data_IF_339733735440
#
_entry.id   IF_339733735440
#
_cell.length_a   1.000
_cell.length_b   1.000
_cell.length_c   1.000
_cell.angle_alpha   90.00
_cell.angle_beta   90.00
_cell.angle_gamma   90.00
#
_symmetry.space_group_name_H-M   'P 1'
#
loop_
_entity.id
_entity.type
_entity.pdbx_description
1 polymer ?
#
# COMPACT_ATOMS: atom_id res chain seq x y z
N UNK A 1 24.54 -39.91 0.51
CA UNK A 1 23.81 -39.18 0.92
C UNK A 1 22.49 -38.65 0.48
N UNK A 2 21.55 -39.02 0.96
CA UNK A 2 20.11 -39.12 0.19
C UNK A 2 19.52 -37.75 0.19
N UNK A 3 18.80 -37.18 -0.58
CA UNK A 3 18.18 -35.88 -1.36
C UNK A 3 16.78 -36.34 -1.58
N UNK A 4 16.44 -35.40 -0.25
CA UNK A 4 14.83 -35.93 0.12
C UNK A 4 14.21 -34.77 -1.15
N UNK A 5 13.20 -35.36 -2.01
CA UNK A 5 12.33 -34.78 -3.07
C UNK A 5 10.82 -34.63 -2.33
N UNK A 6 10.79 -33.54 -1.62
CA UNK A 6 9.14 -33.50 -1.63
C UNK A 6 8.35 -32.98 -2.82
N UNK A 7 7.32 -34.32 -3.09
CA UNK A 7 6.09 -34.24 -3.64
C UNK A 7 5.05 -34.02 -2.84
N UNK A 8 3.86 -32.79 -3.38
CA UNK A 8 2.99 -32.29 -2.84
C UNK A 8 1.40 -33.14 -3.59
N UNK A 9 1.24 -34.15 -2.69
CA UNK A 9 -0.73 -35.28 -3.26
C UNK A 9 -1.06 -34.11 -3.15
N UNK A 10 -2.19 -33.52 -4.22
CA UNK A 10 -3.84 -33.19 -4.33
C UNK A 10 -4.14 -34.63 -4.41
N UNK A 11 -4.92 -34.84 -2.73
CA UNK A 11 -6.06 -35.17 -2.75
C UNK A 11 -7.29 -34.87 -3.05
N UNK A 12 -8.24 -35.79 -4.59
CA UNK A 12 -9.58 -34.89 -5.02
C UNK A 12 -10.48 -35.52 -4.55
N UNK A 13 -11.32 -35.41 -3.70
CA UNK A 13 -12.45 -35.68 -2.77
C UNK A 13 -14.15 -35.22 -4.10
N UNK A 14 -14.63 -36.44 -4.28
CA UNK A 14 -15.80 -35.68 -5.67
C UNK A 14 -17.15 -35.42 -4.22
N UNK A 15 -17.88 -34.08 -4.65
CA UNK A 15 -18.99 -33.40 -4.36
C UNK A 15 -20.18 -34.79 -4.99
N UNK A 16 -20.79 -35.01 -3.88
CA UNK A 16 -21.94 -35.94 -4.16
C UNK A 16 -23.16 -34.91 -4.31
N UNK A 17 -23.72 -34.40 -5.57
CA UNK A 17 -25.20 -33.78 -5.34
C UNK A 17 -26.20 -34.76 -4.50
N UNK A 18 -27.16 -33.84 -4.35
CA UNK A 18 -28.63 -34.32 -3.67
C UNK A 18 -29.52 -32.97 -4.05
N UNK A 19 -30.69 -33.44 -4.53
CA UNK A 19 -31.52 -32.39 -5.00
C UNK A 19 -32.68 -32.23 -3.89
N UNK A 20 -33.59 -31.37 -3.70
CA UNK A 20 -35.08 -30.73 -3.57
C UNK A 20 -35.02 -31.69 -2.17
N UNK A 21 -36.35 -30.80 -1.23
CA UNK A 21 -37.67 -29.84 -2.00
C UNK A 21 -38.15 -29.30 -0.81
N UNK A 22 -38.69 -28.10 -1.09
CA UNK A 22 -39.32 -27.72 -0.29
C UNK A 22 -41.06 -28.22 -0.42
N UNK A 23 -41.65 -27.76 0.96
CA UNK A 23 -43.60 -27.53 1.14
C UNK A 23 -44.19 -26.13 1.95
N UNK A 24 -44.54 -25.70 1.02
CA UNK A 24 -45.47 -25.06 1.50
C UNK A 24 -46.75 -25.03 1.96
N UNK A 25 -47.78 -24.10 3.07
CA UNK A 25 -48.20 -23.70 2.89
C UNK A 25 -49.28 -23.34 3.76
N UNK A 26 -49.80 -22.33 4.03
CA UNK A 26 -50.84 -22.46 4.99
C UNK A 26 -51.63 -20.51 5.31
N UNK A 27 -52.36 -20.26 4.87
CA UNK A 27 -53.11 -18.17 4.54
C UNK A 27 -53.53 -18.14 6.06
N UNK A 28 -53.70 -17.28 6.72
CA UNK A 28 -54.89 -16.59 7.37
C UNK A 28 -54.27 -15.40 7.72
N UNK A 29 -55.80 -14.21 7.52
CA UNK A 29 -55.65 -12.75 7.59
C UNK A 29 -56.07 -12.63 8.91
N UNK A 30 -55.40 -11.63 9.28
CA UNK A 30 -56.25 -10.36 10.48
C UNK A 30 -55.36 -9.03 10.18
N UNK A 31 -56.63 -8.00 10.48
CA UNK A 31 -56.33 -6.87 10.73
C UNK A 31 -56.17 -6.22 11.95
N UNK A 32 -55.43 -5.88 12.42
CA UNK A 32 -55.26 -4.30 12.97
C UNK A 32 -55.94 -4.52 14.90
N UNK A 33 -55.55 -3.44 15.54
CA UNK A 33 -54.68 -2.00 15.60
C UNK A 33 -53.35 -1.97 15.98
N UNK A 34 -52.72 -0.95 15.69
CA UNK A 34 -51.34 -0.35 16.53
C UNK A 34 -51.72 -0.17 18.03
N UNK A 35 -50.67 -0.50 19.14
CA UNK A 35 -50.71 0.32 20.39
C UNK A 35 -49.49 0.52 20.72
N UNK A 36 -49.37 2.38 20.59
CA UNK A 36 -47.94 2.42 20.80
C UNK A 36 -47.07 2.14 22.50
N UNK A 37 -46.24 2.14 22.54
CA UNK A 37 -45.41 2.22 23.77
C UNK A 37 -44.15 3.20 23.75
N UNK A 38 -43.56 3.73 24.77
CA UNK A 38 -43.57 4.70 24.95
C UNK A 38 -42.01 5.27 24.94
N UNK A 39 -41.81 6.51 24.44
CA UNK A 39 -40.47 7.27 24.55
C UNK A 39 -39.57 7.35 25.57
N UNK A 40 -38.50 6.78 25.83
CA UNK A 40 -37.26 7.23 27.11
C UNK A 40 -36.41 8.43 26.50
N UNK A 41 -35.77 9.41 27.30
CA UNK A 41 -35.53 10.73 26.71
C UNK A 41 -34.61 11.55 26.55
N UNK A 42 -34.86 12.75 25.42
CA UNK A 42 -33.48 13.40 24.73
C UNK A 42 -33.02 14.14 25.97
N UNK A 43 -31.86 14.43 25.92
CA UNK A 43 -30.55 15.27 26.61
C UNK A 43 -30.12 16.42 25.19
N UNK A 44 -29.92 17.26 25.68
CA UNK A 44 -30.43 18.52 24.69
C UNK A 44 -29.07 18.81 23.83
N UNK A 45 -29.68 19.60 22.60
CA UNK A 45 -28.62 20.04 21.75
C UNK A 45 -28.14 21.81 22.51
N UNK A 46 -26.73 22.00 22.32
CA UNK A 46 -26.90 23.16 22.74
C UNK A 46 -25.58 23.58 21.84
N UNK A 47 -26.09 24.58 20.74
CA UNK A 47 -25.22 25.37 19.73
C UNK A 47 -23.93 26.39 19.63
N UNK A 48 -23.30 26.05 19.00
CA UNK A 48 -22.09 27.36 18.78
C UNK A 48 -21.34 28.12 19.80
N UNK A 49 -20.25 28.07 19.56
CA UNK A 49 -19.33 28.58 19.70
C UNK A 49 -17.91 28.41 19.54
N UNK A 50 -17.25 29.27 17.97
CA UNK A 50 -16.19 29.42 17.41
C UNK A 50 -14.94 30.45 18.75
N UNK A 51 -13.96 29.42 19.16
CA UNK A 51 -13.14 29.77 20.08
C UNK A 51 -11.96 30.28 19.68
N UNK A 52 -11.12 31.36 18.59
CA UNK A 52 -9.88 31.18 18.24
C UNK A 52 -8.56 31.34 19.50
N UNK A 53 -7.42 30.32 19.22
CA UNK A 53 -6.67 30.48 20.05
C UNK A 53 -5.41 30.59 18.73
N UNK A 54 -4.07 31.57 19.01
CA UNK A 54 -3.17 31.67 18.46
C UNK A 54 -2.27 31.98 19.80
N UNK A 55 -1.51 30.90 19.33
CA UNK A 55 -0.21 30.97 20.36
C UNK A 55 0.78 29.99 20.02
N UNK A 56 2.10 29.71 19.14
CA UNK A 56 3.11 30.37 19.27
C UNK A 56 3.97 29.75 19.75
N UNK A 57 4.64 29.07 18.85
CA UNK A 57 6.22 27.99 19.02
C UNK A 57 6.36 27.76 18.01
N UNK A 58 6.91 28.77 17.16
CA UNK A 58 7.99 29.46 16.16
C UNK A 58 9.01 28.12 16.36
N UNK A 59 9.27 27.60 14.50
CA UNK A 59 10.10 27.50 14.03
C UNK A 59 10.97 28.15 13.89
N UNK A 60 12.68 27.93 15.09
CA UNK A 60 13.81 28.58 14.82
C UNK A 60 14.70 28.67 13.89
N UNK A 61 13.98 29.57 12.51
CA UNK A 61 14.64 30.29 11.24
C UNK A 61 16.56 30.41 11.95
N UNK A 62 16.88 29.72 11.30
CA UNK A 62 18.49 30.22 10.95
C UNK A 62 19.01 29.47 9.65
N UNK A 63 17.83 29.90 8.31
CA UNK A 63 18.33 29.89 7.01
C UNK A 63 17.09 30.78 5.97
N UNK A 64 16.83 31.85 6.24
CA UNK A 64 16.09 32.81 5.28
C UNK A 64 16.26 32.51 3.74
N UNK A 65 15.44 31.34 2.95
CA UNK A 65 15.78 31.42 1.70
C UNK A 65 14.45 30.67 1.11
N UNK A 66 13.48 31.35 0.38
CA UNK A 66 12.44 30.84 -0.45
C UNK A 66 11.38 30.30 0.27
N UNK A 67 9.91 30.46 0.15
CA UNK A 67 9.02 29.43 -0.04
C UNK A 67 8.75 28.45 -0.88
N UNK A 68 9.43 27.24 -0.33
CA UNK A 68 9.52 25.71 -1.06
C UNK A 68 8.14 26.00 -2.08
N UNK A 69 7.98 25.68 -3.45
CA UNK A 69 6.70 25.36 -3.88
C UNK A 69 5.87 23.96 -3.49
N UNK A 70 5.11 23.93 -3.20
CA UNK A 70 4.03 22.92 -2.71
C UNK A 70 4.06 21.57 -3.68
N UNK A 71 4.15 20.69 -3.37
CA UNK A 71 4.18 19.57 -4.36
C UNK A 71 2.23 19.07 -5.19
N UNK A 72 1.77 19.04 -6.47
CA UNK A 72 0.91 18.62 -6.71
C UNK A 72 0.16 17.94 -5.43
N UNK A 73 -1.45 18.23 -5.70
CA UNK A 73 -2.27 17.53 -4.38
C UNK A 73 -2.63 16.24 -4.64
N UNK A 74 -3.42 15.26 -4.19
CA UNK A 74 -3.75 13.84 -4.81
C UNK A 74 -4.89 14.30 -5.75
N UNK A 75 -5.67 15.40 -5.26
CA UNK A 75 -6.94 15.69 -6.68
C UNK A 75 -5.84 16.01 -7.91
N UNK A 76 -4.86 16.58 -8.01
CA UNK A 76 -4.26 16.91 -9.54
C UNK A 76 -3.42 15.65 -9.81
N UNK A 77 -3.12 15.10 -8.72
CA UNK A 77 -2.58 13.74 -9.61
C UNK A 77 -3.15 12.83 -10.05
N UNK A 78 -4.81 12.42 -9.07
CA UNK A 78 -5.62 11.84 -10.53
C UNK A 78 -5.89 12.27 -11.18
N UNK A 79 -6.40 14.25 -11.23
CA UNK A 79 -6.60 14.48 -12.85
C UNK A 79 -5.42 14.53 -13.69
N UNK A 80 -4.55 14.19 -13.45
CA UNK A 80 -3.28 13.93 -14.32
C UNK A 80 -3.24 12.83 -15.15
N UNK A 81 -3.24 11.76 -14.07
CA UNK A 81 -3.54 10.26 -14.72
C UNK A 81 -4.81 10.01 -15.31
N UNK A 82 -6.11 10.47 -14.92
CA UNK A 82 -7.38 10.11 -15.91
C UNK A 82 -8.11 11.13 -16.45
N UNK A 83 -7.18 12.75 -16.63
CA UNK A 83 -7.30 13.18 -17.73
C UNK A 83 -9.41 13.97 -17.50
N UNK A 84 -9.67 13.62 -15.86
CA UNK A 84 -10.83 13.94 -15.51
C UNK A 84 -10.82 14.23 -14.33
N UNK A 85 -11.92 15.37 -14.28
CA UNK A 85 -12.10 16.34 -12.36
C UNK A 85 -12.21 15.55 -11.89
N UNK A 86 -11.38 15.72 -10.52
CA UNK A 86 -11.29 14.77 -9.39
C UNK A 86 -12.25 15.47 -8.32
N UNK A 87 -12.98 16.79 -8.70
CA UNK A 87 -13.73 17.48 -7.64
C UNK A 87 -12.89 17.70 -6.51
N UNK A 88 -11.37 17.83 -6.25
CA UNK A 88 -10.85 17.68 -5.49
C UNK A 88 -10.49 16.59 -4.07
N UNK A 89 -11.59 15.70 -5.06
CA UNK A 89 -11.22 14.30 -3.74
C UNK A 89 -9.55 13.65 -4.62
N UNK A 90 -9.76 12.68 -3.42
CA UNK A 90 -8.55 11.86 -3.08
C UNK A 90 -8.90 10.46 -3.98
N UNK A 91 -9.64 10.10 -4.42
CA UNK A 91 -10.86 8.89 -4.60
C UNK A 91 -11.52 9.50 -5.79
N UNK A 92 -11.58 8.95 -7.00
CA UNK A 92 -12.78 9.35 -7.72
C UNK A 92 -13.33 7.96 -8.78
N UNK A 93 -14.83 7.59 -9.17
CA UNK A 93 -14.89 6.62 -9.82
C UNK A 93 -14.35 6.71 -11.71
N UNK A 94 -13.83 5.99 -11.82
CA UNK A 94 -13.51 5.86 -13.37
C UNK A 94 -14.37 4.57 -13.90
N UNK A 95 -14.26 4.42 -14.91
CA UNK A 95 -14.48 3.02 -16.49
C UNK A 95 -15.32 1.87 -15.26
N UNK A 96 -15.75 1.18 -15.85
CA UNK A 96 -16.48 -0.08 -15.05
C UNK A 96 -17.01 -0.34 -13.98
N UNK A 97 -17.57 0.63 -13.17
CA UNK A 97 -17.45 0.74 -11.75
C UNK A 97 -16.48 0.67 -10.31
N UNK A 98 -14.88 0.63 -11.51
CA UNK A 98 -13.50 0.71 -10.65
C UNK A 98 -13.73 2.22 -10.31
N UNK A 99 -12.82 1.82 -9.04
CA UNK A 99 -12.48 3.30 -7.96
C UNK A 99 -11.03 3.68 -8.46
N UNK A 100 -10.46 4.95 -8.83
CA UNK A 100 -8.84 5.33 -8.76
C UNK A 100 -8.91 5.76 -7.23
N UNK A 101 -7.79 5.95 -6.68
CA UNK A 101 -7.66 6.31 -5.08
C UNK A 101 -5.76 6.51 -5.19
N UNK A 102 -5.53 8.04 -4.52
CA UNK A 102 -4.78 8.15 -4.32
C UNK A 102 -3.83 7.49 -3.14
N UNK A 103 -2.50 7.09 -3.39
CA UNK A 103 -1.74 6.24 -2.34
C UNK A 103 -0.77 6.97 -1.55
N UNK A 104 0.42 7.23 -2.40
CA UNK A 104 1.65 7.84 -1.85
C UNK A 104 1.72 9.07 -2.53
N UNK A 105 2.95 9.49 -2.64
CA UNK A 105 3.43 10.69 -3.12
C UNK A 105 4.86 11.18 -2.35
N UNK A 106 6.13 10.99 -3.14
CA UNK A 106 7.68 11.59 -3.20
C UNK A 106 8.05 12.43 -4.02
N UNK A 107 8.20 13.22 -3.10
CA UNK A 107 9.79 14.60 -3.97
C UNK A 107 10.99 13.87 -4.06
N UNK A 108 11.47 14.25 -5.32
CA UNK A 108 13.29 13.44 -5.04
C UNK A 108 13.65 14.81 -5.72
N UNK A 109 15.32 14.87 -5.58
CA UNK A 109 16.04 15.26 -6.80
C UNK A 109 16.82 14.30 -7.73
N UNK A 110 16.91 14.24 -8.75
CA UNK A 110 17.75 13.31 -9.50
C UNK A 110 18.31 13.95 -10.77
N UNK A 111 19.54 13.43 -10.94
CA UNK A 111 20.21 14.55 -11.91
C UNK A 111 20.54 15.73 -11.90
N UNK A 112 20.05 16.62 -10.49
CA UNK A 112 20.17 17.85 -10.78
C UNK A 112 18.70 18.61 -11.25
N UNK A 113 17.55 17.80 -10.88
CA UNK A 113 16.27 18.02 -11.52
C UNK A 113 15.56 17.62 -10.20
N UNK A 114 14.26 18.45 -10.10
CA UNK A 114 13.78 18.51 -8.94
C UNK A 114 11.93 17.53 -9.12
N UNK A 115 11.79 16.44 -8.88
CA UNK A 115 10.80 15.73 -9.28
C UNK A 115 10.02 15.48 -8.30
N UNK A 116 8.67 15.49 -8.70
CA UNK A 116 7.35 14.81 -7.88
C UNK A 116 6.72 13.98 -8.15
N UNK A 117 6.54 12.51 -7.61
CA UNK A 117 5.60 11.95 -7.96
C UNK A 117 4.56 10.94 -7.50
N UNK A 118 3.22 10.93 -7.98
CA UNK A 118 1.88 10.94 -7.04
C UNK A 118 1.51 8.97 -7.52
N UNK A 119 1.68 8.26 -6.49
CA UNK A 119 1.11 7.40 -7.21
C UNK A 119 -0.48 6.68 -6.52
N UNK A 120 -1.20 6.59 -7.32
CA UNK A 120 -2.64 6.23 -6.96
C UNK A 120 -3.30 4.59 -7.44
N UNK A 121 -3.89 3.86 -7.32
CA UNK A 121 -4.54 2.48 -7.82
C UNK A 121 -6.00 2.50 -8.12
N UNK A 122 -6.15 1.59 -8.96
CA UNK A 122 -7.53 1.22 -9.57
C UNK A 122 -7.51 0.20 -9.15
N UNK A 123 -8.91 -0.03 -8.56
CA UNK A 123 -9.83 -1.46 -7.93
C UNK A 123 -9.92 -2.09 -9.33
N UNK A 124 -10.35 -3.39 -9.47
CA UNK A 124 -10.58 -4.54 -11.31
C UNK A 124 -12.31 -3.62 -11.42
N UNK A 125 -11.97 -3.55 -12.61
CA UNK A 125 -13.48 -3.65 -13.11
C UNK A 125 -14.71 -4.44 -12.94
N UNK A 126 -15.91 -3.68 -12.49
CA UNK A 126 -16.98 -4.26 -11.91
C UNK A 126 -17.82 -4.66 -12.81
N UNK A 127 -18.31 -5.72 -13.47
CA UNK A 127 -19.52 -6.33 -14.13
C UNK A 127 -20.67 -6.46 -13.89
N UNK A 128 -21.58 -5.57 -13.34
CA UNK A 128 -22.84 -5.15 -12.92
C UNK A 128 -22.79 -5.65 -11.91
N UNK A 129 -24.22 -5.77 -10.79
CA UNK A 129 -24.43 -5.79 -9.65
C UNK A 129 -23.92 -6.82 -8.78
N UNK A 130 -23.65 -7.95 -9.18
CA UNK A 130 -23.16 -9.05 -8.63
C UNK A 130 -21.72 -8.84 -8.24
N UNK A 131 -20.72 -8.70 -9.37
CA UNK A 131 -19.65 -8.10 -8.98
C UNK A 131 -19.11 -7.32 -7.74
N UNK A 132 -19.96 -6.12 -7.96
CA UNK A 132 -19.91 -5.17 -7.04
C UNK A 132 -20.21 -5.17 -5.61
N UNK A 133 -21.11 -6.31 -5.52
CA UNK A 133 -21.44 -7.48 -3.93
C UNK A 133 -20.40 -8.03 -3.61
N UNK A 134 -19.94 -8.89 -4.64
CA UNK A 134 -18.65 -9.83 -4.46
C UNK A 134 -17.80 -9.81 -3.22
N UNK A 135 -17.28 -10.39 -2.45
CA UNK A 135 -16.38 -10.25 -1.31
C UNK A 135 -14.97 -10.12 -2.17
N UNK A 136 -13.66 -9.32 -2.26
CA UNK A 136 -13.25 -9.56 -3.06
C UNK A 136 -11.96 -10.95 -3.08
N UNK A 137 -11.03 -12.07 -3.53
CA UNK A 137 -10.78 -12.79 -3.54
C UNK A 137 -9.08 -12.23 -2.83
N UNK A 138 -8.87 -13.37 -2.11
CA UNK A 138 -7.30 -13.24 -0.99
C UNK A 138 -5.95 -12.38 -2.20
N UNK A 139 -5.93 -12.96 -2.77
CA UNK A 139 -5.26 -12.75 -3.85
C UNK A 139 -5.05 -12.08 -4.91
N UNK A 140 -6.74 -11.33 -4.73
CA UNK A 140 -7.26 -9.73 -5.90
C UNK A 140 -6.28 -8.59 -5.86
N UNK A 141 -5.79 -8.25 -6.66
CA UNK A 141 -4.80 -6.99 -6.54
C UNK A 141 -5.43 -5.78 -6.57
N UNK A 142 -4.65 -4.60 -6.80
CA UNK A 142 -5.34 -3.36 -7.31
C UNK A 142 -4.16 -3.03 -8.08
N UNK A 143 -4.31 -2.10 -9.41
CA UNK A 143 -3.47 -1.99 -10.97
C UNK A 143 -2.68 -0.35 -9.96
N UNK A 144 -1.42 -0.42 -9.60
CA UNK A 144 -1.06 0.74 -9.67
C UNK A 144 -0.47 2.26 -10.48
N UNK A 145 -0.70 3.11 -10.80
CA UNK A 145 -1.03 4.12 -11.67
C UNK A 145 0.42 5.07 -10.82
N UNK A 146 0.43 6.20 -11.85
CA UNK A 146 1.19 7.35 -11.84
C UNK A 146 1.21 8.49 -12.03
N UNK A 147 1.71 9.93 -11.75
CA UNK A 147 1.93 11.36 -12.30
C UNK A 147 3.30 11.51 -11.72
N UNK A 148 4.05 11.94 -12.99
CA UNK A 148 5.23 11.99 -11.94
C UNK A 148 5.48 14.14 -12.70
N UNK A 149 5.71 14.88 -12.13
CA UNK A 149 5.92 16.29 -11.99
C UNK A 149 6.97 16.47 -12.07
N UNK A 150 7.83 17.62 -12.56
CA UNK A 150 9.12 18.55 -12.73
C UNK A 150 8.70 19.77 -12.70
N UNK A 151 9.30 20.38 -10.81
CA UNK A 151 9.27 21.91 -10.78
C UNK A 151 10.56 22.74 -11.63
N UNK A 152 9.68 23.43 -12.79
CA UNK A 152 10.64 24.09 -13.34
C UNK A 152 11.05 25.18 -12.45
N UNK A 153 12.10 25.83 -12.13
CA UNK A 153 12.99 26.61 -10.98
C UNK A 153 13.61 27.89 -11.87
N UNK A 154 13.71 27.77 -13.32
CA UNK A 154 13.94 28.96 -13.51
C UNK A 154 13.04 29.66 -14.68
N UNK A 155 11.78 29.00 -14.85
CA UNK A 155 10.61 29.74 -15.12
C UNK A 155 10.22 31.23 -14.75
N UNK A 156 9.86 32.05 -15.55
CA UNK A 156 9.10 33.17 -15.31
C UNK A 156 7.81 33.10 -14.17
N UNK A 157 6.94 32.10 -14.12
CA UNK A 157 7.00 31.15 -12.94
C UNK A 157 6.44 29.95 -12.59
N UNK A 158 7.57 29.91 -11.57
CA UNK A 158 8.13 28.50 -11.02
C UNK A 158 6.81 27.91 -10.34
N UNK A 159 7.30 26.54 -10.85
CA UNK A 159 5.71 25.56 -10.64
C UNK A 159 5.98 24.43 -11.34
N UNK A 160 5.35 23.66 -10.62
CA UNK A 160 5.21 21.58 -10.76
C UNK A 160 4.72 21.85 -12.55
N UNK A 161 5.46 21.25 -13.17
CA UNK A 161 4.73 20.68 -14.60
C UNK A 161 4.38 19.20 -15.41
N UNK A 162 3.34 19.12 -15.25
CA UNK A 162 3.11 17.45 -15.84
C UNK A 162 4.64 17.06 -16.57
N UNK A 163 5.51 15.96 -16.51
CA UNK A 163 6.36 15.24 -16.87
C UNK A 163 5.45 14.37 -17.80
N UNK A 164 4.96 13.25 -16.98
CA UNK A 164 4.66 12.15 -17.70
C UNK A 164 3.66 11.75 -16.57
N UNK A 165 2.31 10.82 -17.32
CA UNK A 165 1.56 10.09 -16.49
C UNK A 165 1.21 8.53 -17.04
N UNK A 166 1.08 7.38 -16.36
CA UNK A 166 1.26 6.21 -16.64
C UNK A 166 -0.35 5.63 -15.81
N UNK A 167 -1.18 4.43 -16.23
CA UNK A 167 -1.96 4.04 -16.13
C UNK A 167 -1.94 2.41 -15.37
N UNK A 168 -0.60 2.32 -15.41
CA UNK A 168 0.30 0.42 -15.28
C UNK A 168 1.18 0.79 -14.98
N UNK A 169 2.23 0.42 -13.44
CA UNK A 169 2.88 0.63 -13.53
C UNK A 169 3.80 -0.59 -12.97
N UNK A 170 2.51 -1.64 -12.49
CA UNK A 170 2.58 -3.12 -11.78
C UNK A 170 1.11 -3.08 -11.00
N UNK A 171 1.51 -4.15 -10.28
CA UNK A 171 -0.23 -4.82 -9.62
C UNK A 171 0.04 -5.25 -7.94
N UNK A 172 -0.31 -4.99 -6.86
CA UNK A 172 0.32 -4.54 -5.72
C UNK A 172 -1.19 -5.05 -4.69
N UNK A 173 -0.42 -5.09 -3.39
CA UNK A 173 -1.81 -5.65 -2.45
C UNK A 173 -2.49 -6.58 -2.25
N UNK A 174 -3.58 -6.83 -1.81
CA UNK A 174 -5.06 -7.69 -1.50
C UNK A 174 -6.09 -7.45 -1.13
N UNK A 175 -7.10 -8.03 -1.24
CA UNK A 175 -8.64 -8.31 -1.75
C UNK A 175 -9.02 -6.82 -1.81
N UNK A 176 -8.42 -6.73 -3.35
CA UNK A 176 -8.34 -5.46 -3.70
C UNK A 176 -8.46 -3.83 -3.38
N UNK A 177 -7.13 -3.80 -2.27
CA UNK A 177 -6.75 -2.53 -1.60
C UNK A 177 -5.41 -2.99 -1.73
N UNK A 178 -5.23 -1.94 -2.06
CA UNK A 178 -3.00 -1.51 -2.12
C UNK A 178 -2.79 -1.20 -0.31
N UNK A 179 -1.49 -2.26 -0.13
CA UNK A 179 -1.05 -2.54 1.23
C UNK A 179 -1.33 -0.62 1.74
N UNK A 180 -1.19 -0.73 2.79
CA UNK A 180 -1.51 0.69 3.71
C UNK A 180 0.03 1.35 3.87
N UNK A 181 0.10 2.40 4.28
CA UNK A 181 1.57 3.13 4.26
C UNK A 181 1.66 2.61 5.84
N UNK A 182 2.95 2.46 6.12
CA UNK A 182 3.34 2.47 7.12
C UNK A 182 3.93 4.26 7.61
N UNK A 183 3.47 4.82 8.54
CA UNK A 183 3.76 5.89 8.81
C UNK A 183 4.45 5.97 9.82
N UNK A 184 5.19 5.00 10.59
CA UNK A 184 6.54 4.93 11.82
C UNK A 184 7.63 4.72 10.79
N UNK A 185 7.79 4.52 9.58
CA UNK A 185 9.06 4.99 8.66
C UNK A 185 9.15 5.68 7.79
N UNK A 186 10.34 6.05 7.21
CA UNK A 186 10.44 7.52 6.38
C UNK A 186 10.31 6.23 5.23
N UNK A 187 10.08 7.05 3.76
CA UNK A 187 10.92 6.37 2.88
C UNK A 187 12.26 6.50 2.16
N UNK A 188 12.79 5.64 1.55
CA UNK A 188 14.00 6.15 1.37
C UNK A 188 14.02 5.67 -0.48
N UNK A 189 15.14 6.83 -0.94
CA UNK A 189 15.60 6.64 -2.09
C UNK A 189 16.64 6.80 -2.04
N UNK A 190 17.34 6.12 -3.36
CA UNK A 190 18.66 5.81 -3.76
C UNK A 190 18.51 6.28 -5.56
N UNK A 191 19.23 6.87 -5.85
CA UNK A 191 20.15 6.93 -7.18
C UNK A 191 21.00 5.73 -7.51
N UNK A 192 20.74 5.37 -8.76
CA UNK A 192 21.24 4.58 -9.25
C UNK A 192 22.79 5.01 -10.32
N UNK A 193 24.23 3.71 -10.56
CA UNK A 193 24.68 4.87 -10.91
C UNK A 193 24.90 5.18 -12.75
N UNK A 194 23.22 3.89 -13.01
CA UNK A 194 22.77 4.40 -14.25
C UNK A 194 21.62 5.72 -14.42
N UNK A 195 21.49 6.56 -13.52
CA UNK A 195 20.88 7.54 -13.73
C UNK A 195 19.66 7.14 -13.32
N UNK A 196 19.00 5.87 -12.56
CA UNK A 196 17.82 5.62 -12.57
C UNK A 196 17.07 6.02 -10.69
N UNK A 197 16.51 6.13 -10.24
CA UNK A 197 16.11 5.68 -8.82
C UNK A 197 15.16 4.55 -8.43
N UNK A 198 15.70 3.99 -7.09
CA UNK A 198 15.22 3.28 -6.30
C UNK A 198 14.16 3.76 -5.41
N UNK A 199 13.11 3.33 -5.23
CA UNK A 199 12.00 4.23 -3.99
C UNK A 199 11.77 2.74 -3.12
N UNK A 200 11.88 3.12 -1.83
CA UNK A 200 11.31 2.62 -1.12
C UNK A 200 10.50 2.54 -0.07
N UNK A 201 9.00 2.46 -0.35
CA UNK A 201 7.75 3.12 0.39
C UNK A 201 7.80 1.92 1.49
N UNK A 202 7.67 2.46 3.06
CA UNK A 202 7.41 1.51 4.08
C UNK A 202 5.67 1.22 3.55
N UNK A 203 5.17 -0.29 4.08
CA UNK A 203 3.87 -0.25 3.88
C UNK A 203 3.85 -1.67 5.17
N UNK A 204 2.50 -1.50 5.27
CA UNK A 204 2.31 -3.04 5.88
C UNK A 204 0.51 -3.56 5.66
N UNK A 205 0.46 -4.79 5.86
CA UNK A 205 -0.79 -5.54 5.58
C UNK A 205 -0.94 -6.25 6.64
N UNK A 206 -2.42 -6.59 6.67
CA UNK A 206 -2.65 -7.66 7.82
C UNK A 206 -3.29 -9.41 7.27
N UNK A 207 -2.30 -9.97 7.89
CA UNK A 207 -2.07 -11.12 7.75
C UNK A 207 -2.25 -12.11 8.85
N UNK A 208 -3.19 -12.92 9.31
CA UNK A 208 -3.35 -13.60 10.17
C UNK A 208 -3.32 -12.88 11.73
N UNK A 209 -4.07 -12.09 11.86
CA UNK A 209 -4.07 -11.35 13.51
C UNK A 209 -2.60 -10.58 13.27
N UNK A 210 -1.50 -10.51 12.13
CA UNK A 210 -0.48 -9.99 12.38
C UNK A 210 -0.17 -8.59 11.15
N UNK A 211 0.11 -7.55 11.86
CA UNK A 211 0.48 -6.27 10.81
C UNK A 211 1.95 -7.06 10.11
N UNK A 212 2.20 -7.74 8.97
CA UNK A 212 3.52 -7.77 8.17
C UNK A 212 3.80 -6.59 7.79
N UNK A 213 4.97 -6.02 7.93
CA UNK A 213 5.61 -4.89 7.69
C UNK A 213 6.17 -5.13 6.56
N UNK A 214 6.35 -5.04 5.33
CA UNK A 214 7.15 -4.43 4.28
C UNK A 214 7.64 -3.06 3.46
N UNK A 215 8.94 -3.07 2.48
CA UNK A 215 8.92 -2.04 1.97
C UNK A 215 8.24 -2.59 0.29
N UNK A 216 7.48 -1.26 -0.29
CA UNK A 216 7.13 -1.45 -1.75
C UNK A 216 8.14 -0.64 -2.66
N UNK A 217 8.40 -1.58 -3.25
CA UNK A 217 10.04 -1.01 -4.04
C UNK A 217 8.98 -0.72 -5.79
N UNK A 218 9.90 0.46 -5.94
CA UNK A 218 9.77 0.97 -7.28
C UNK A 218 11.19 1.64 -7.81
N UNK A 219 11.02 1.33 -9.13
CA UNK A 219 12.50 2.30 -9.89
C UNK A 219 11.82 3.10 -10.65
N UNK A 220 12.32 4.64 -10.68
CA UNK A 220 12.20 5.74 -11.48
C UNK A 220 13.14 5.54 -12.92
N UNK A 221 12.89 5.58 -14.21
CA UNK A 221 14.11 5.88 -15.21
C UNK A 221 13.19 6.97 -15.41
N UNK A 222 14.25 8.18 -15.58
CA UNK A 222 13.63 9.57 -16.37
C UNK A 222 14.03 9.16 -17.88
N UNK A 223 14.88 8.14 -18.20
CA UNK A 223 15.23 8.58 -19.99
C UNK A 223 14.14 7.03 -20.69
N UNK A 224 13.05 7.37 -21.24
CA UNK A 224 12.89 6.00 -22.23
C UNK A 224 13.66 4.79 -22.87
N UNK A 225 13.25 3.82 -22.42
CA UNK A 225 13.88 2.91 -23.28
C UNK A 225 13.68 2.30 -24.48
N UNK A 226 14.55 1.61 -25.01
CA UNK A 226 13.51 1.04 -26.39
C UNK A 226 12.64 0.28 -26.40
N UNK A 227 12.41 -0.45 -25.53
CA UNK A 227 11.23 -0.80 -25.16
C UNK A 227 9.88 -0.77 -24.87
N UNK A 228 9.06 -0.64 -25.76
CA UNK A 228 8.02 0.47 -25.99
C UNK A 228 6.97 -0.18 -24.28
N UNK A 229 7.19 -1.58 -24.24
CA UNK A 229 6.25 -1.89 -22.84
C UNK A 229 6.97 -1.53 -21.71
N UNK A 230 8.33 -0.94 -21.15
CA UNK A 230 8.77 -0.33 -20.43
C UNK A 230 8.17 0.92 -19.79
N UNK A 231 7.69 0.93 -18.79
CA UNK A 231 7.41 2.41 -18.05
C UNK A 231 7.77 3.14 -17.32
N UNK A 232 8.08 4.79 -17.42
CA UNK A 232 8.99 5.03 -16.54
C UNK A 232 9.16 4.90 -15.11
N UNK A 233 8.18 4.14 -14.25
CA UNK A 233 8.18 4.02 -13.09
C UNK A 233 7.47 2.71 -13.39
N UNK A 234 8.33 1.79 -12.01
CA UNK A 234 7.87 0.13 -12.36
C UNK A 234 7.92 -0.29 -10.84
N UNK A 235 6.72 -0.92 -10.32
CA UNK A 235 6.50 -1.65 -9.18
C UNK A 235 7.75 -3.09 -9.36
N UNK A 236 8.49 -3.22 -8.12
CA UNK A 236 9.82 -4.34 -8.18
C UNK A 236 8.95 -5.43 -6.99
N UNK A 237 7.77 -5.07 -6.83
CA UNK A 237 7.71 -5.95 -5.88
C UNK A 237 7.96 -5.64 -4.03
N UNK A 238 7.21 -6.35 -3.40
CA UNK A 238 8.03 -6.12 -1.81
C UNK A 238 8.80 -6.67 -1.39
N UNK A 239 9.38 -6.52 -0.63
CA UNK A 239 10.49 -7.27 0.45
C UNK A 239 10.30 -6.75 2.31
N UNK A 240 10.15 -8.13 2.87
CA UNK A 240 9.49 -7.99 4.27
C UNK A 240 10.43 -7.18 4.74
N UNK A 241 9.87 -6.36 5.96
CA UNK A 241 10.84 -5.59 6.92
C UNK A 241 10.51 -6.11 8.37
N UNK A 242 10.05 -6.99 8.65
CA UNK A 242 9.34 -7.63 9.93
C UNK A 242 8.18 -7.45 10.00
N UNK A 243 7.27 -7.65 11.50
CA UNK A 243 5.93 -8.47 11.95
C UNK A 243 5.28 -7.51 13.16
N UNK A 244 4.51 -7.06 13.72
CA UNK A 244 3.95 -7.03 14.62
C UNK A 244 2.33 -7.54 14.50
N UNK A 245 2.23 -8.50 16.16
CA UNK A 245 1.28 -9.45 16.20
C UNK A 245 0.48 -8.81 17.35
N UNK A 246 0.90 -7.55 18.29
CA UNK A 246 0.45 -6.96 19.47
C UNK A 246 -1.26 -7.02 19.57
N UNK A 247 -1.96 -6.73 18.30
CA UNK A 247 -3.22 -7.14 18.37
C UNK A 247 -4.14 -8.50 18.70
N UNK A 248 -3.51 -9.55 18.39
CA UNK A 248 -3.52 -11.07 18.55
C UNK A 248 -2.67 -11.77 19.27
N UNK A 249 -1.79 -11.15 19.64
CA UNK A 249 -0.87 -12.40 20.81
C UNK A 249 -1.56 -12.22 22.03
N UNK A 250 -1.17 -13.21 22.77
CA UNK A 250 -1.40 -13.09 24.50
C UNK A 250 -0.30 -13.30 25.08
N UNK A 251 0.28 -12.14 25.58
CA UNK A 251 1.14 -11.87 26.35
C UNK A 251 1.16 -12.59 28.17
N UNK A 252 -0.12 -12.64 28.59
CA UNK A 252 -0.26 -13.03 30.07
C UNK A 252 -1.08 -14.48 30.26
N UNK A 253 -1.29 -15.24 29.00
CA UNK A 253 -1.25 -16.82 28.81
C UNK A 253 -2.86 -17.37 29.05
N UNK A 254 -3.93 -16.46 29.13
CA UNK A 254 -4.97 -17.12 29.21
C UNK A 254 -5.32 -17.71 27.73
N UNK A 255 -5.03 -18.45 26.70
CA UNK A 255 -5.14 -19.44 25.31
C UNK A 255 -4.29 -19.62 24.86
N UNK A 256 -4.70 -19.81 23.50
CA UNK A 256 -3.47 -20.70 22.55
C UNK A 256 -2.81 -19.84 22.80
N UNK A 257 -1.60 -20.11 23.25
CA UNK A 257 0.12 -19.69 23.14
C UNK A 257 0.69 -18.72 22.18
N UNK A 258 -0.17 -17.71 21.23
CA UNK A 258 0.88 -16.86 20.39
C UNK A 258 1.33 -15.71 21.20
N UNK A 259 2.96 -16.06 20.74
CA UNK A 259 3.77 -15.07 21.47
C UNK A 259 3.93 -13.50 20.82
N UNK A 260 3.69 -12.80 21.97
CA UNK A 260 4.13 -11.06 21.63
C UNK A 260 4.73 -11.06 20.83
N UNK A 261 5.27 -10.25 19.77
CA UNK A 261 6.38 -10.27 18.65
C UNK A 261 6.02 -8.59 18.21
N UNK A 262 7.24 -7.89 18.08
CA UNK A 262 7.01 -6.58 16.96
C UNK A 262 8.70 -6.35 17.12
N UNK A 263 8.67 -6.53 15.88
CA UNK A 263 9.91 -6.55 14.88
C UNK A 263 9.67 -4.97 13.70
N UNK A 264 11.27 -4.75 13.32
CA UNK A 264 11.25 -3.70 12.39
C UNK A 264 12.38 -3.95 12.11
N UNK A 265 12.22 -3.42 10.53
CA UNK A 265 13.93 -3.75 9.52
C UNK A 265 13.88 -2.37 9.40
N UNK A 266 15.30 -1.77 9.58
CA UNK A 266 16.08 -0.42 8.66
C UNK A 266 16.67 -1.10 7.50
N UNK A 267 16.28 -0.35 6.59
CA UNK A 267 16.56 -0.61 4.89
C UNK A 267 18.05 -0.03 4.67
N UNK A 268 18.76 -0.92 3.98
CA UNK A 268 20.43 -0.06 3.27
C UNK A 268 20.21 -0.55 1.89
N UNK A 269 20.84 0.34 1.17
CA UNK A 269 21.15 0.32 -0.51
C UNK A 269 22.39 -0.13 -0.39
N UNK A 270 22.84 -1.26 -0.94
CA UNK A 270 24.41 -1.42 -1.38
C UNK A 270 24.43 -1.09 -2.55
N UNK A 271 25.45 -0.21 -3.35
CA UNK A 271 25.82 0.44 -4.31
C UNK A 271 26.00 -1.00 -5.64
N UNK A 272 26.09 -0.60 -6.59
CA UNK A 272 26.57 -1.65 -7.74
C UNK A 272 26.87 -0.46 -8.56
N UNK A 273 28.00 -1.48 -9.64
CA UNK A 273 28.64 -0.47 -10.31
C UNK A 273 28.00 -0.68 -11.65
N UNK A 274 26.64 -1.51 -11.46
CA UNK A 274 25.98 -1.65 -12.72
C UNK A 274 24.28 -2.06 -12.28
N UNK A 275 22.92 -1.78 -12.43
CA UNK A 275 22.09 -1.99 -12.52
C UNK A 275 21.38 -1.42 -11.17
N UNK A 276 20.61 -2.05 -10.77
CA UNK A 276 19.71 -2.02 -9.24
C UNK A 276 20.42 -2.38 -8.28
N UNK A 277 20.45 -1.84 -7.02
CA UNK A 277 21.72 -2.05 -5.97
C UNK A 277 21.23 -3.27 -5.21
N UNK A 278 22.19 -4.02 -4.23
CA UNK A 278 21.65 -5.05 -3.55
C UNK A 278 21.14 -4.38 -2.40
N UNK A 279 19.88 -4.81 -1.72
CA UNK A 279 18.58 -4.14 -0.32
C UNK A 279 19.10 -5.18 0.28
N UNK A 280 19.67 -4.64 1.66
CA UNK A 280 19.93 -5.60 3.51
C UNK A 280 18.59 -4.86 3.64
N UNK A 281 18.21 -5.66 4.82
CA UNK A 281 17.32 -5.23 5.61
C UNK A 281 17.60 -5.87 6.87
N UNK A 282 18.30 -4.64 8.18
CA UNK A 282 18.97 -5.30 9.07
C UNK A 282 17.57 -5.22 10.30
N UNK A 283 17.06 -6.77 10.78
CA UNK A 283 15.97 -6.62 11.83
C UNK A 283 16.50 -6.44 12.60
N UNK A 284 15.16 -5.68 13.41
CA UNK A 284 15.65 -5.38 15.23
C UNK A 284 13.84 -5.70 16.12
N UNK A 285 14.40 -5.96 17.21
CA UNK A 285 13.20 -6.34 18.18
C UNK A 285 12.66 -7.73 18.25
N UNK A 286 11.70 -8.36 18.01
CA UNK A 286 11.58 -10.03 17.96
C UNK A 286 10.70 -10.01 16.89
N UNK A 287 10.27 -11.20 16.62
CA UNK A 287 9.19 -12.20 15.87
C UNK A 287 9.41 -13.71 15.62
N UNK A 288 9.01 -14.46 15.30
CA UNK A 288 8.61 -15.47 15.05
C UNK A 288 9.86 -16.09 13.80
N UNK A 289 10.13 -17.75 14.40
CA UNK A 289 11.17 -18.46 14.29
C UNK A 289 10.36 -19.42 12.86
N UNK A 290 11.15 -20.06 12.02
CA UNK A 290 10.51 -21.64 11.48
C UNK A 290 9.62 -22.66 12.53
N UNK A 291 10.10 -22.32 13.32
CA UNK A 291 9.57 -23.48 14.19
C UNK A 291 7.95 -22.96 15.28
N UNK A 292 7.93 -21.39 15.02
CA UNK A 292 6.66 -20.83 15.55
C UNK A 292 7.04 -20.21 16.56
N UNK A 293 8.46 -20.17 17.34
CA UNK A 293 9.09 -19.48 18.47
C UNK A 293 9.35 -18.31 18.30
N UNK A 294 9.66 -17.54 19.29
CA UNK A 294 9.83 -15.94 19.80
C UNK A 294 10.93 -15.91 19.83
N UNK A 295 11.58 -15.10 18.72
CA UNK A 295 13.52 -14.84 18.36
C UNK A 295 12.90 -13.30 18.76
N UNK A 296 14.52 -13.27 19.37
CA UNK A 296 14.97 -11.74 19.30
C UNK A 296 15.88 -11.45 17.74
N UNK A 297 15.34 -10.18 17.37
CA UNK A 297 16.62 -10.09 16.11
C UNK A 297 17.70 -9.91 16.24
N UNK A 298 18.84 -10.37 15.72
CA UNK A 298 20.35 -10.37 15.80
C UNK A 298 20.38 -9.70 14.51
N UNK A 299 22.41 -9.57 14.29
CA UNK A 299 22.99 -9.41 12.97
C UNK A 299 22.63 -10.51 12.15
N UNK A 300 23.02 -11.91 12.48
CA UNK A 300 22.65 -12.83 11.76
C UNK A 300 21.22 -13.11 11.05
N UNK A 301 20.41 -12.18 11.40
CA UNK A 301 18.42 -11.91 10.74
C UNK A 301 18.50 -10.80 10.06
N UNK A 302 19.55 -10.31 9.51
CA UNK A 302 19.88 -9.50 8.08
C UNK A 302 19.74 -10.00 6.77
N UNK A 303 18.31 -9.50 6.21
CA UNK A 303 18.39 -10.18 5.20
C UNK A 303 19.03 -9.40 4.19
N UNK A 304 19.08 -10.15 2.91
CA UNK A 304 19.67 -9.60 1.44
C UNK A 304 18.54 -9.71 0.43
N UNK A 305 18.14 -8.91 -0.21
CA UNK A 305 17.88 -8.94 -1.50
C UNK A 305 18.47 -8.19 -2.85
N UNK A 306 18.26 -9.09 -4.13
CA UNK A 306 18.90 -8.82 -5.09
C UNK A 306 17.45 -8.47 -6.17
N UNK A 307 17.77 -8.30 -6.98
CA UNK A 307 16.83 -7.91 -8.37
C UNK A 307 16.99 -8.92 -9.22
N UNK A 308 15.81 -9.41 -9.61
CA UNK A 308 15.70 -10.93 -10.34
C UNK A 308 15.30 -9.98 -11.70
N UNK A 309 15.75 -9.98 -12.83
CA UNK A 309 15.77 -9.50 -14.14
C UNK A 309 14.68 -10.44 -14.97
N UNK A 310 14.44 -11.38 -14.63
CA UNK A 310 13.59 -12.65 -15.27
C UNK A 310 11.90 -12.29 -14.85
N UNK A 311 11.80 -12.17 -13.43
CA UNK A 311 10.71 -11.78 -12.50
C UNK A 311 10.61 -11.03 -12.46
N UNK A 312 11.48 -9.43 -12.95
CA UNK A 312 11.75 -8.25 -12.34
C UNK A 312 10.80 -7.61 -11.14
N UNK A 313 11.62 -8.65 -10.26
CA UNK A 313 10.88 -8.15 -9.29
C UNK A 313 12.55 -8.33 -8.15
N UNK A 314 12.47 -7.91 -6.34
CA UNK A 314 13.27 -8.15 -5.90
C UNK A 314 13.31 -9.53 -5.26
N UNK A 315 13.70 -10.78 -5.11
CA UNK A 315 14.18 -11.78 -4.35
C UNK A 315 15.18 -11.90 -3.03
N UNK A 316 15.01 -12.68 -2.61
CA UNK A 316 16.05 -12.71 -0.91
C UNK A 316 16.87 -13.32 -1.71
N UNK A 317 17.77 -12.91 -1.47
CA UNK A 317 19.32 -13.89 -1.50
C UNK A 317 19.24 -15.17 -1.69
N UNK A 318 20.15 -15.71 -1.76
CA UNK A 318 20.41 -17.64 -1.29
C UNK A 318 21.52 -17.54 -0.91
#
# INVERSE_FOLDING_TARGET
MSVGKFALLLAALPLLAACSDKPQQGDANANAPATARPAAPASPASAHQAGTDQDGSRMDDHSQNAAAIAPPKPSQVLEAIYQKDSHGQDAMAIANGSEAKYWYGYAFELQGKHYYTGFAYDTPDKFGKQDEETTPAPDAKVTLTQATFELAKDAAAPGWSLLESERFIGEFGSFEKADAIDDQAKAQGAATADGRLLLAVPTWYLASGSRIKSFSLFVYRPTPSDDPDDTSWTYLGNIPRGEDNGAACDADGSGNHVPCVTGAGTLSFVPADKGLPELRVALAGTGIDDAGQKKTYGAADAATYRFNPQSKVYEAAK
#
